data_IF_745183060453
#
_entry.id   IF_745183060453
#
_cell.length_a   1.000
_cell.length_b   1.000
_cell.length_c   1.000
_cell.angle_alpha   90.00
_cell.angle_beta   90.00
_cell.angle_gamma   90.00
#
_symmetry.space_group_name_H-M   'P 1'
#
loop_
_entity.id
_entity.type
_entity.pdbx_description
1 polymer ?
#
# COMPACT_ATOMS: atom_id res chain seq x y z
N UNK A 1 26.44 10.67 -22.83
CA UNK A 1 25.98 10.24 -22.01
C UNK A 1 26.75 11.54 -20.27
N UNK A 2 27.89 11.36 -20.60
CA UNK A 2 28.22 12.96 -19.48
C UNK A 2 27.66 13.85 -19.99
N UNK A 3 27.40 14.92 -21.10
CA UNK A 3 26.73 16.10 -21.36
C UNK A 3 25.16 15.91 -21.40
N UNK A 4 24.24 14.54 -21.15
CA UNK A 4 22.99 14.39 -20.97
C UNK A 4 22.43 14.47 -19.45
N UNK A 5 23.34 13.91 -18.93
CA UNK A 5 23.25 14.20 -17.41
C UNK A 5 23.80 15.44 -16.76
N UNK A 6 24.48 16.43 -17.85
CA UNK A 6 24.75 17.63 -17.44
C UNK A 6 23.64 18.82 -17.54
N UNK A 7 22.76 18.21 -18.82
CA UNK A 7 21.17 19.16 -18.91
C UNK A 7 20.38 18.88 -18.37
N UNK A 8 20.41 17.76 -17.33
CA UNK A 8 19.22 17.24 -16.83
C UNK A 8 19.54 16.62 -15.17
N UNK A 9 20.55 17.76 -14.63
CA UNK A 9 20.69 16.97 -13.80
C UNK A 9 20.23 17.19 -12.32
N UNK A 10 19.29 18.11 -12.10
CA UNK A 10 18.40 18.07 -11.58
C UNK A 10 16.95 16.88 -11.69
N UNK A 11 16.58 16.50 -12.72
CA UNK A 11 16.14 15.43 -13.02
C UNK A 11 16.79 14.44 -12.26
N UNK A 12 18.17 13.88 -13.16
CA UNK A 12 18.99 12.47 -12.31
C UNK A 12 18.65 12.95 -10.74
N UNK A 13 18.54 14.09 -9.67
CA UNK A 13 19.12 13.71 -8.45
C UNK A 13 17.26 13.82 -8.05
N UNK A 14 16.42 14.26 -8.84
CA UNK A 14 15.01 13.69 -8.14
C UNK A 14 15.00 12.26 -8.45
N UNK A 15 15.56 11.60 -9.14
CA UNK A 15 15.02 10.34 -9.76
C UNK A 15 15.82 9.62 -8.49
N UNK A 16 17.52 9.97 -8.33
CA UNK A 16 18.32 9.13 -7.05
C UNK A 16 17.09 9.60 -5.57
N UNK A 17 16.71 10.56 -5.36
CA UNK A 17 15.90 11.04 -4.37
C UNK A 17 14.71 9.88 -4.28
N UNK A 18 13.84 9.69 -5.35
CA UNK A 18 12.82 9.21 -5.09
C UNK A 18 12.96 7.79 -5.11
N UNK A 19 14.17 6.96 -5.89
CA UNK A 19 14.65 5.42 -5.84
C UNK A 19 15.44 5.34 -4.03
N UNK A 20 15.82 6.52 -3.38
CA UNK A 20 16.42 5.83 -1.99
C UNK A 20 15.04 5.89 -1.09
N UNK A 21 14.50 7.07 -1.49
CA UNK A 21 13.10 7.15 -0.71
C UNK A 21 12.21 5.37 -1.08
N UNK A 22 12.06 5.21 -1.97
CA UNK A 22 11.72 3.86 -2.47
C UNK A 22 12.52 3.06 -1.82
N UNK A 23 13.48 2.65 -1.76
CA UNK A 23 14.41 1.47 -1.31
C UNK A 23 13.97 1.74 0.24
N UNK A 24 13.90 3.05 1.25
CA UNK A 24 14.20 3.09 2.44
C UNK A 24 12.25 2.79 2.94
N UNK A 25 11.36 2.87 2.29
CA UNK A 25 10.07 2.85 2.30
C UNK A 25 9.33 1.46 2.26
N UNK A 26 10.72 0.38 0.94
CA UNK A 26 10.07 -0.92 1.40
C UNK A 26 11.46 -1.87 2.09
N UNK A 27 12.33 -0.92 2.90
CA UNK A 27 13.34 -1.84 3.92
C UNK A 27 11.95 -2.64 5.45
N UNK A 28 12.26 -3.51 4.80
CA UNK A 28 11.72 -4.16 6.81
C UNK A 28 10.19 -4.27 7.06
N UNK A 29 9.27 -3.63 5.64
CA UNK A 29 8.39 -3.57 5.92
C UNK A 29 7.77 -4.95 5.68
N UNK A 30 8.16 -6.07 6.18
CA UNK A 30 7.62 -7.42 5.73
C UNK A 30 8.37 -8.35 6.98
N UNK A 31 8.93 -7.67 7.91
CA UNK A 31 9.37 -8.08 9.24
C UNK A 31 8.63 -7.93 10.33
N UNK A 32 8.21 -6.40 9.86
CA UNK A 32 7.27 -5.86 11.13
C UNK A 32 5.56 -7.10 11.41
N UNK A 33 5.31 -6.71 12.33
CA UNK A 33 4.25 -7.79 12.65
C UNK A 33 3.05 -6.62 12.16
N UNK A 34 1.42 -7.19 11.94
CA UNK A 34 0.74 -6.23 11.87
C UNK A 34 0.50 -5.41 12.44
N UNK A 35 0.05 -4.17 12.33
CA UNK A 35 -0.61 -3.19 13.24
C UNK A 35 -2.10 -3.11 14.01
N UNK A 36 -2.33 -2.32 14.80
CA UNK A 36 -3.87 -3.03 15.27
C UNK A 36 -4.89 -2.06 14.33
N UNK A 37 -4.49 -1.55 13.60
CA UNK A 37 -5.20 -0.45 12.26
C UNK A 37 -5.33 -1.70 11.55
N UNK A 38 -4.41 -2.32 10.62
CA UNK A 38 -4.03 -3.39 9.83
C UNK A 38 -4.80 -4.26 10.51
N UNK A 39 -4.89 -4.86 11.36
CA UNK A 39 -6.00 -6.06 11.78
C UNK A 39 -7.09 -5.52 11.86
N UNK A 40 -7.61 -4.63 12.56
CA UNK A 40 -8.50 -3.63 12.44
C UNK A 40 -9.34 -3.96 11.26
N UNK A 41 -8.75 -3.53 10.26
CA UNK A 41 -8.89 -3.28 8.64
C UNK A 41 -8.89 -4.88 8.19
N UNK A 42 -8.30 -6.05 8.81
CA UNK A 42 -8.36 -7.41 8.12
C UNK A 42 -9.79 -8.02 8.57
N UNK A 43 -10.17 -7.79 9.72
CA UNK A 43 -11.11 -8.09 10.36
C UNK A 43 -12.66 -7.85 9.76
N UNK A 44 -12.28 -6.47 9.34
CA UNK A 44 -13.56 -6.44 8.25
C UNK A 44 -13.84 -6.86 7.12
N UNK A 45 -12.60 -7.67 6.39
CA UNK A 45 -12.57 -8.40 5.14
C UNK A 45 -13.55 -9.68 5.37
N UNK A 46 -13.75 -9.92 6.76
CA UNK A 46 -14.89 -11.35 6.80
C UNK A 46 -16.13 -11.46 6.36
N UNK A 47 -16.35 -11.07 5.39
CA UNK A 47 -17.49 -10.87 4.23
C UNK A 47 -17.92 -11.85 3.10
N UNK A 48 -19.46 -12.08 3.03
CA UNK A 48 -18.77 -13.22 1.34
C UNK A 48 -18.97 -12.71 0.56
N UNK A 49 -19.53 -11.35 -0.03
CA UNK A 49 -19.24 -10.89 -1.28
C UNK A 49 -19.10 -9.28 -1.07
N UNK A 50 -19.04 -8.94 -2.10
CA UNK A 50 -18.53 -7.58 -2.36
C UNK A 50 -19.71 -6.40 -2.02
N UNK A 51 -20.96 -6.97 -2.28
CA UNK A 51 -22.44 -6.45 -1.48
C UNK A 51 -22.28 -5.75 -0.12
N UNK A 52 -21.78 -6.99 0.76
CA UNK A 52 -21.67 -7.44 1.86
C UNK A 52 -20.20 -6.36 2.52
N UNK A 53 -19.73 -6.48 1.85
CA UNK A 53 -17.96 -5.42 2.06
C UNK A 53 -18.91 -3.79 2.21
N UNK A 54 -19.51 -3.41 0.92
CA UNK A 54 -19.64 -1.95 1.08
C UNK A 54 -20.97 -1.90 2.19
N UNK A 55 -21.71 -2.69 2.52
CA UNK A 55 -23.04 -2.75 3.40
C UNK A 55 -22.56 -2.49 5.18
N UNK A 56 -21.33 -3.39 5.41
CA UNK A 56 -21.05 -3.91 6.31
C UNK A 56 -19.69 -3.26 6.96
N UNK A 57 -18.30 -3.09 5.78
CA UNK A 57 -17.59 -2.91 6.44
C UNK A 57 -17.19 -1.22 5.74
N UNK A 58 -17.68 -1.13 4.94
CA UNK A 58 -17.36 0.62 4.31
C UNK A 58 -18.59 1.84 5.37
N UNK A 59 -19.93 0.79 4.95
CA UNK A 59 -21.11 2.17 5.78
C UNK A 59 -21.12 2.14 6.76
N UNK A 60 -20.15 1.51 7.84
CA UNK A 60 -20.18 1.76 9.32
C UNK A 60 -18.59 1.82 9.69
N UNK A 61 -17.46 2.46 8.55
CA UNK A 61 -16.22 2.94 9.18
C UNK A 61 -16.03 3.92 8.70
N UNK A 62 -14.80 4.61 9.28
CA UNK A 62 -14.17 5.53 9.21
C UNK A 62 -13.43 6.08 8.21
N UNK A 63 -13.19 5.00 7.43
CA UNK A 63 -12.12 4.58 6.46
C UNK A 63 -12.77 5.06 4.86
N UNK A 64 -12.33 5.87 3.87
CA UNK A 64 -13.16 5.79 2.25
C UNK A 64 -12.80 4.36 2.03
N UNK A 65 -14.16 4.21 1.43
CA UNK A 65 -14.62 3.19 0.57
C UNK A 65 -13.36 1.92 -0.59
N UNK A 66 -12.53 3.16 -0.86
CA UNK A 66 -11.12 2.80 -1.50
C UNK A 66 -10.47 2.09 -1.01
N UNK A 67 -10.09 2.27 0.21
CA UNK A 67 -8.97 1.88 1.39
C UNK A 67 -9.87 0.38 1.47
N UNK A 68 -10.77 0.34 1.85
CA UNK A 68 -11.39 -1.21 2.06
C UNK A 68 -12.09 -2.23 0.79
N UNK A 69 -12.27 -1.73 -0.08
CA UNK A 69 -12.44 -2.18 -1.68
C UNK A 69 -10.86 -2.52 -2.08
N UNK A 70 -10.02 -1.57 -1.97
CA UNK A 70 -8.52 -2.45 -2.55
C UNK A 70 -7.92 -3.45 -1.53
N UNK A 71 -7.91 -3.34 -0.36
CA UNK A 71 -7.66 -4.33 0.42
C UNK A 71 -8.09 -5.65 0.52
N UNK A 72 -9.78 -5.18 -0.10
CA UNK A 72 -10.81 -6.46 -0.66
C UNK A 72 -10.02 -7.63 -1.31
N UNK A 73 -9.67 -6.72 -2.69
CA UNK A 73 -9.47 -7.60 -3.64
C UNK A 73 -7.96 -8.04 -3.55
N UNK A 74 -6.89 -6.91 -2.93
CA UNK A 74 -5.69 -7.14 -2.68
C UNK A 74 -5.19 -8.55 -2.21
N UNK A 75 -6.01 -8.72 -1.29
CA UNK A 75 -6.26 -9.94 -0.07
C UNK A 75 -6.78 -11.08 -0.47
N UNK A 76 -7.19 -10.93 -1.50
CA UNK A 76 -8.08 -11.63 -2.32
C UNK A 76 -7.48 -12.52 -3.10
N UNK A 77 -6.82 -11.45 -4.17
CA UNK A 77 -5.11 -11.97 -4.92
C UNK A 77 -3.93 -12.86 -4.51
N UNK A 78 -3.95 -12.38 -3.30
CA UNK A 78 -2.86 -12.74 -3.01
C UNK A 78 -2.17 -13.19 -1.02
N UNK A 79 -3.30 -12.88 -1.03
CA UNK A 79 -4.01 -13.54 0.59
C UNK A 79 -3.20 -12.79 2.05
N UNK A 80 -3.38 -12.77 2.74
CA UNK A 80 -2.50 -12.32 4.20
C UNK A 80 -1.14 -12.34 4.54
N UNK A 81 -0.97 -11.78 4.48
CA UNK A 81 0.99 -11.62 4.82
C UNK A 81 1.78 -10.39 5.33
N UNK A 82 2.25 -10.25 6.14
CA UNK A 82 2.65 -8.46 6.63
C UNK A 82 3.31 -7.88 5.88
N UNK A 83 3.98 -8.42 4.90
CA UNK A 83 4.29 -7.39 3.87
C UNK A 83 3.71 -7.19 2.37
N UNK A 84 2.82 -8.11 2.11
CA UNK A 84 2.18 -8.26 1.10
C UNK A 84 1.03 -7.55 1.38
N UNK A 85 0.27 -7.30 2.03
CA UNK A 85 -0.83 -6.57 2.51
C UNK A 85 -0.24 -4.60 2.66
N UNK A 86 0.67 -4.60 2.88
CA UNK A 86 1.31 -2.96 2.63
C UNK A 86 1.93 -2.67 1.28
N UNK A 87 2.28 -3.47 0.62
CA UNK A 87 2.87 -3.30 -0.89
C UNK A 87 1.63 -2.06 -1.39
N UNK A 88 0.67 -2.43 -1.62
CA UNK A 88 -0.53 -1.10 -2.76
C UNK A 88 0.07 0.11 -1.92
N UNK A 89 0.03 0.06 -0.56
CA UNK A 89 -0.04 1.65 0.11
C UNK A 89 1.49 1.91 0.48
N UNK A 90 2.64 1.35 0.20
CA UNK A 90 3.50 1.73 -0.24
C UNK A 90 4.04 2.00 -1.26
N UNK A 91 3.42 1.94 -1.94
CA UNK A 91 3.62 2.17 -3.49
C UNK A 91 2.65 3.34 -3.96
N UNK A 92 1.78 3.69 -3.05
CA UNK A 92 0.97 5.05 -3.87
C UNK A 92 1.51 6.20 -2.44
N UNK A 93 2.33 5.96 -1.63
CA UNK A 93 3.31 7.00 -0.69
C UNK A 93 4.63 7.15 -1.21
N UNK A 94 5.27 6.26 -2.56
CA UNK A 94 6.37 6.68 -3.03
C UNK A 94 5.80 7.97 -4.42
#
# INVERSE_FOLDING_TARGET
>A
MRKYIQDHQEEFLLLCIMLVGAILRFYNSGDLSLTGDEVSSLLKLRVEDFSELIGKSVSGDFHPALFQTLLYYWVGLFGISEGLIRIPFIVAGV
#
